data_IF_016068137102
#
_entry.id   IF_016068137102
#
_cell.length_a   1.000
_cell.length_b   1.000
_cell.length_c   1.000
_cell.angle_alpha   90.00
_cell.angle_beta   90.00
_cell.angle_gamma   90.00
#
_symmetry.space_group_name_H-M   'P 1'
#
loop_
_entity.id
_entity.type
_entity.pdbx_description
1 polymer ?
#
# COMPACT_ATOMS: atom_id res chain seq x y z
N UNK A 1 -1.54 18.38 13.07
CA UNK A 1 -0.86 17.49 12.15
C UNK A 1 0.67 17.40 12.09
N UNK A 2 1.06 16.22 12.28
CA UNK A 2 2.16 15.87 12.04
C UNK A 2 3.25 15.71 10.75
N UNK A 3 3.24 16.55 10.50
CA UNK A 3 3.58 16.25 8.87
C UNK A 3 5.26 16.90 8.74
N UNK A 4 5.90 16.17 7.87
CA UNK A 4 7.26 16.46 7.55
C UNK A 4 7.45 16.89 6.18
N UNK A 5 7.63 17.59 5.40
CA UNK A 5 7.34 18.00 4.22
C UNK A 5 9.11 17.97 3.84
N UNK A 6 9.14 17.32 2.88
CA UNK A 6 10.46 17.09 2.03
C UNK A 6 11.24 18.18 1.40
N UNK A 7 12.48 18.79 1.78
CA UNK A 7 12.86 20.31 1.77
C UNK A 7 14.14 20.11 0.48
N UNK A 8 14.13 19.03 0.16
CA UNK A 8 15.30 18.76 -0.59
C UNK A 8 14.58 19.26 -2.50
N UNK A 9 15.54 19.77 -3.29
CA UNK A 9 15.29 19.98 -4.17
C UNK A 9 14.40 18.83 -5.05
N UNK A 10 13.76 19.00 -5.95
CA UNK A 10 13.08 17.85 -7.09
C UNK A 10 14.29 17.41 -8.25
N UNK A 11 14.70 16.32 -8.19
CA UNK A 11 16.02 15.99 -8.81
C UNK A 11 15.38 15.90 -10.08
N UNK A 12 16.58 16.31 -11.33
CA UNK A 12 16.04 15.53 -12.90
C UNK A 12 15.78 14.26 -12.95
N UNK A 13 16.20 13.55 -12.83
CA UNK A 13 15.86 12.08 -12.50
C UNK A 13 14.27 12.04 -12.30
N UNK A 14 13.86 12.02 -11.17
CA UNK A 14 12.36 12.35 -11.12
C UNK A 14 11.78 13.38 -12.13
N UNK A 15 11.80 13.97 -12.60
CA UNK A 15 11.24 14.89 -13.79
C UNK A 15 11.20 14.50 -15.24
N UNK A 16 12.03 13.36 -15.25
CA UNK A 16 12.44 12.23 -16.61
C UNK A 16 11.61 11.46 -16.40
N UNK A 17 11.58 10.49 -15.20
CA UNK A 17 11.02 9.33 -15.03
C UNK A 17 8.96 9.96 -14.49
N UNK A 18 8.71 10.70 -14.22
CA UNK A 18 7.38 11.43 -14.46
C UNK A 18 6.57 11.69 -15.82
N UNK A 19 8.08 12.00 -16.84
CA UNK A 19 7.69 12.30 -17.72
C UNK A 19 7.38 11.02 -19.06
N UNK A 20 8.70 9.76 -18.44
CA UNK A 20 8.34 8.65 -18.63
C UNK A 20 7.00 7.41 -18.09
N UNK A 21 6.90 7.52 -17.19
CA UNK A 21 5.73 7.15 -16.52
C UNK A 21 4.12 7.62 -17.44
N UNK A 22 4.30 8.82 -17.69
CA UNK A 22 3.43 9.16 -18.37
C UNK A 22 2.71 9.31 -19.26
N UNK A 23 4.08 9.07 -20.38
CA UNK A 23 3.73 8.72 -21.74
C UNK A 23 3.59 7.04 -21.69
N UNK A 24 3.43 6.13 -20.83
CA UNK A 24 3.72 4.83 -20.16
C UNK A 24 2.04 4.45 -19.99
N UNK A 25 1.45 5.68 -19.53
CA UNK A 25 0.44 5.96 -18.41
C UNK A 25 -0.72 4.93 -18.61
N UNK A 26 -1.52 3.86 -18.07
CA UNK A 26 -2.48 3.54 -18.37
C UNK A 26 -3.95 4.22 -17.83
N UNK A 27 -3.65 5.07 -17.02
CA UNK A 27 -4.60 6.70 -16.69
C UNK A 27 -5.73 6.81 -17.49
N UNK A 28 -5.73 6.21 -18.72
CA UNK A 28 -6.85 6.56 -19.99
C UNK A 28 -7.61 5.57 -20.02
N UNK A 29 -7.33 4.57 -19.62
CA UNK A 29 -8.44 3.16 -19.34
C UNK A 29 -9.03 3.31 -18.20
N UNK A 30 -8.94 4.10 -17.51
CA UNK A 30 -10.02 4.64 -16.05
C UNK A 30 -10.51 6.19 -16.56
N UNK A 31 -10.45 6.17 -17.34
CA UNK A 31 -10.85 7.98 -17.66
C UNK A 31 -12.28 7.81 -17.74
N UNK A 32 -12.75 6.80 -17.81
CA UNK A 32 -14.54 6.85 -17.35
C UNK A 32 -14.90 5.73 -17.52
N UNK A 33 -16.30 5.72 -16.93
CA UNK A 33 -17.21 4.50 -16.78
C UNK A 33 -16.98 3.37 -17.67
N UNK A 34 -17.25 3.61 -18.67
CA UNK A 34 -17.19 2.87 -20.16
C UNK A 34 -15.91 1.77 -19.56
N UNK A 35 -14.48 3.25 -20.37
CA UNK A 35 -13.47 2.62 -20.09
C UNK A 35 -12.87 1.56 -19.76
N UNK A 36 -13.33 1.90 -18.12
CA UNK A 36 -12.95 1.03 -16.40
C UNK A 36 -13.32 -0.31 -16.78
N UNK A 37 -14.81 -0.37 -16.82
CA UNK A 37 -15.77 -1.85 -17.75
C UNK A 37 -14.89 -2.31 -18.20
N UNK A 38 -14.31 -1.40 -19.87
CA UNK A 38 -13.56 -2.61 -20.75
C UNK A 38 -12.44 -3.52 -20.52
N UNK A 39 -12.14 -2.29 -19.65
CA UNK A 39 -10.66 -2.93 -18.77
C UNK A 39 -10.63 -4.16 -17.93
N UNK A 40 -11.57 -4.24 -17.00
CA UNK A 40 -11.67 -4.61 -15.90
C UNK A 40 -12.45 -6.04 -16.40
N UNK A 41 -12.69 -6.17 -17.77
CA UNK A 41 -13.48 -7.35 -18.87
C UNK A 41 -11.87 -8.01 -19.25
N UNK A 42 -10.83 -7.87 -19.12
CA UNK A 42 -10.06 -8.11 -20.42
C UNK A 42 -9.26 -8.60 -18.95
N UNK A 43 -9.00 -8.89 -17.65
CA UNK A 43 -8.22 -8.69 -16.48
C UNK A 43 -8.72 -10.39 -16.04
N UNK A 44 -7.90 -11.06 -15.71
CA UNK A 44 -7.85 -12.73 -15.70
C UNK A 44 -6.82 -12.38 -14.07
N UNK A 45 -7.60 -12.10 -13.43
CA UNK A 45 -7.10 -12.43 -11.49
C UNK A 45 -7.07 -13.88 -10.91
N UNK A 46 -7.83 -14.43 -11.84
CA UNK A 46 -7.56 -16.27 -11.40
C UNK A 46 -6.19 -17.14 -11.96
N UNK A 47 -5.33 -16.22 -12.51
CA UNK A 47 -4.57 -16.96 -13.42
C UNK A 47 -3.52 -16.88 -12.01
N UNK A 48 -2.51 -18.36 -12.02
CA UNK A 48 -1.11 -17.65 -11.27
C UNK A 48 -0.34 -16.66 -11.55
N UNK A 49 0.11 -15.64 -10.66
CA UNK A 49 1.15 -15.32 -10.84
C UNK A 49 2.75 -15.20 -11.16
N UNK A 50 3.08 -14.91 -11.65
CA UNK A 50 4.93 -14.92 -11.89
C UNK A 50 5.72 -13.81 -11.82
N UNK A 51 6.76 -13.69 -11.28
CA UNK A 51 7.29 -12.30 -11.02
C UNK A 51 8.71 -12.76 -12.22
N UNK A 52 8.58 -11.78 -12.79
CA UNK A 52 9.22 -11.10 -14.10
C UNK A 52 10.36 -11.51 -14.32
N UNK A 53 10.90 -12.47 -15.62
CA UNK A 53 12.30 -12.97 -15.74
C UNK A 53 13.51 -11.78 -15.17
N UNK A 54 13.26 -10.54 -15.94
CA UNK A 54 13.96 -9.67 -15.74
C UNK A 54 14.03 -9.28 -13.95
N UNK A 55 13.31 -9.32 -13.44
CA UNK A 55 13.42 -9.02 -11.82
C UNK A 55 14.69 -9.70 -11.11
N UNK A 56 15.45 -9.30 -10.90
CA UNK A 56 16.99 -10.14 -10.27
C UNK A 56 16.63 -9.58 -8.89
N UNK A 57 16.40 -10.01 -7.83
CA UNK A 57 16.32 -10.25 -6.61
C UNK A 57 17.88 -10.80 -6.18
N UNK A 58 18.27 -9.92 -4.80
CA UNK A 58 19.30 -9.98 -3.88
C UNK A 58 18.93 -11.65 -2.70
N UNK A 59 17.43 -11.59 -2.40
CA UNK A 59 17.08 -12.66 -1.01
C UNK A 59 16.98 -13.38 -1.76
N UNK A 60 16.69 -14.86 -1.36
CA UNK A 60 16.09 -16.04 -1.46
C UNK A 60 14.72 -15.43 -1.72
N UNK A 61 13.87 -15.93 -2.98
CA UNK A 61 12.69 -16.16 -2.79
C UNK A 61 12.17 -17.53 -2.56
N UNK A 62 10.89 -17.80 -1.65
CA UNK A 62 10.25 -19.08 -1.34
C UNK A 62 8.42 -18.81 -1.94
N UNK A 63 7.81 -19.16 -3.18
CA UNK A 63 6.66 -19.14 -3.06
C UNK A 63 6.05 -20.38 -2.80
N UNK A 64 4.72 -20.28 -2.01
CA UNK A 64 3.92 -20.67 -1.10
C UNK A 64 2.43 -20.90 -1.53
N UNK A 65 1.66 -21.72 -1.45
CA UNK A 65 0.25 -21.16 -1.75
C UNK A 65 -0.42 -21.46 0.36
N UNK A 66 -1.57 -20.63 0.07
CA UNK A 66 -1.58 -20.56 1.64
C UNK A 66 -3.24 -20.24 1.27
N UNK A 67 -4.46 -21.06 1.80
CA UNK A 67 -5.60 -21.01 1.56
C UNK A 67 -5.95 -20.47 0.25
N UNK A 68 -5.33 -21.37 -0.66
CA UNK A 68 -5.51 -20.61 -2.49
C UNK A 68 -5.23 -19.41 -3.18
N UNK A 69 -4.38 -18.70 -1.88
CA UNK A 69 -3.84 -17.09 -2.46
C UNK A 69 -2.16 -17.78 -2.49
N UNK A 70 -1.33 -17.31 -3.85
CA UNK A 70 0.09 -17.62 -3.99
C UNK A 70 0.38 -16.15 -2.78
N UNK A 71 1.91 -16.78 -1.92
CA UNK A 71 2.07 -16.02 -1.01
C UNK A 71 4.01 -16.26 -1.18
N UNK A 72 4.35 -15.24 -1.22
CA UNK A 72 5.76 -15.52 -1.82
C UNK A 72 6.53 -14.87 -0.27
N UNK A 73 7.55 -15.17 0.09
CA UNK A 73 9.02 -14.38 0.83
C UNK A 73 9.77 -14.83 0.42
N UNK A 74 10.67 -13.51 0.79
CA UNK A 74 11.74 -12.96 0.66
C UNK A 74 12.38 -12.88 2.47
N UNK A 75 14.15 -13.85 1.74
CA UNK A 75 15.10 -13.39 2.90
C UNK A 75 14.32 -13.95 4.22
N UNK A 76 13.81 -15.08 4.39
CA UNK A 76 13.68 -16.07 5.58
C UNK A 76 14.47 -16.55 6.42
N UNK A 77 15.04 -16.10 7.24
CA UNK A 77 16.34 -16.79 7.98
C UNK A 77 15.76 -18.10 9.09
N UNK A 78 14.51 -18.31 9.16
CA UNK A 78 14.60 -19.36 9.69
C UNK A 78 13.62 -19.00 11.07
N UNK A 79 14.16 -18.01 11.54
CA UNK A 79 14.63 -17.27 12.87
C UNK A 79 13.21 -16.55 13.34
N UNK A 80 12.95 -16.66 14.84
CA UNK A 80 11.53 -16.35 15.29
C UNK A 80 12.13 -14.77 16.13
N UNK A 81 12.72 -14.15 15.91
CA UNK A 81 13.77 -13.33 16.45
C UNK A 81 13.58 -12.40 15.30
N UNK A 82 13.63 -12.64 14.20
CA UNK A 82 13.79 -12.02 12.46
C UNK A 82 12.60 -11.08 12.91
N UNK A 83 12.70 -9.45 12.46
CA UNK A 83 11.72 -8.82 11.64
C UNK A 83 10.68 -9.53 10.74
N UNK A 84 9.74 -8.75 10.99
CA UNK A 84 8.63 -9.48 9.27
C UNK A 84 7.88 -8.44 9.16
N UNK A 85 8.09 -8.45 8.11
CA UNK A 85 7.42 -7.10 6.67
C UNK A 85 5.97 -8.03 5.90
N UNK A 86 4.83 -8.21 6.86
CA UNK A 86 3.68 -8.38 5.48
C UNK A 86 3.78 -7.17 4.30
N UNK A 87 3.99 -7.24 3.40
CA UNK A 87 4.03 -6.36 2.59
C UNK A 87 2.86 -6.23 1.72
N UNK A 88 1.65 -6.01 1.84
CA UNK A 88 0.53 -5.92 0.80
C UNK A 88 0.33 -4.76 -0.20
N UNK A 89 0.83 -5.45 -1.91
CA UNK A 89 0.92 -4.60 -2.75
C UNK A 89 0.23 -3.58 -3.28
N UNK A 90 -0.28 -2.17 -4.07
CA UNK A 90 -1.04 -1.70 -4.63
C UNK A 90 -1.37 -2.21 -5.92
N UNK A 91 -2.10 -1.57 -6.80
CA UNK A 91 -2.48 -1.58 -7.62
C UNK A 91 -4.35 -1.29 -8.25
N UNK A 92 -4.94 -0.56 -7.68
CA UNK A 92 -6.32 -0.08 -7.33
C UNK A 92 -7.03 -1.45 -7.06
N UNK A 93 -6.54 -3.13 -6.90
CA UNK A 93 -7.32 -3.56 -6.15
C UNK A 93 -7.53 -4.53 -7.82
N UNK A 94 -7.09 -4.25 -8.45
CA UNK A 94 -6.62 -4.80 -10.29
C UNK A 94 -5.83 -5.58 -10.32
N UNK A 95 -4.49 -4.57 -10.40
CA UNK A 95 -3.08 -4.73 -11.02
C UNK A 95 -2.50 -5.74 -10.19
N UNK A 96 -1.64 -6.59 -10.80
CA UNK A 96 -0.45 -7.66 -9.85
C UNK A 96 0.59 -6.68 -9.89
N UNK A 97 1.26 -7.40 -8.65
CA UNK A 97 2.80 -6.43 -8.78
C UNK A 97 3.86 -6.04 -9.37
N UNK A 98 3.91 -4.79 -9.60
CA UNK A 98 5.12 -4.82 -11.01
C UNK A 98 6.55 -5.16 -9.94
N UNK A 99 7.54 -4.88 -11.23
CA UNK A 99 8.98 -4.81 -11.05
C UNK A 99 9.39 -3.84 -10.00
N UNK A 100 9.06 -2.87 -9.74
CA UNK A 100 9.60 -2.05 -8.83
C UNK A 100 9.03 -2.37 -7.50
N UNK A 101 8.01 -3.02 -7.24
CA UNK A 101 7.32 -3.60 -5.70
C UNK A 101 8.65 -4.68 -5.66
N UNK A 102 8.83 -5.95 -6.05
CA UNK A 102 9.63 -6.71 -5.70
C UNK A 102 11.04 -6.23 -5.51
N UNK A 103 11.72 -5.11 -6.43
CA UNK A 103 13.01 -4.83 -6.27
C UNK A 103 12.61 -3.84 -4.66
N UNK A 104 12.15 -3.30 -4.68
CA UNK A 104 11.45 -2.51 -3.28
C UNK A 104 11.57 -3.00 -2.28
N UNK A 105 10.98 -4.42 -2.09
CA UNK A 105 10.71 -5.59 -0.79
C UNK A 105 12.15 -6.31 -0.59
N UNK A 106 12.56 -6.61 -1.60
CA UNK A 106 13.96 -6.67 -1.72
C UNK A 106 15.17 -6.04 -1.15
N UNK A 107 14.82 -4.48 -1.45
CA UNK A 107 15.84 -3.75 -0.78
C UNK A 107 15.60 -3.46 0.70
N UNK A 108 14.05 -3.98 1.48
CA UNK A 108 13.44 -3.43 2.63
C UNK A 108 14.28 -4.92 3.74
N UNK A 109 14.18 -6.07 3.02
CA UNK A 109 14.52 -7.26 3.16
C UNK A 109 15.95 -7.14 3.92
N UNK A 110 17.13 -6.49 2.67
CA UNK A 110 18.12 -6.60 3.01
C UNK A 110 18.47 -5.42 3.86
N UNK A 111 18.04 -4.46 3.72
CA UNK A 111 18.31 -3.00 4.69
C UNK A 111 17.79 -3.43 6.50
N UNK A 112 17.30 -4.46 6.63
CA UNK A 112 16.40 -4.40 8.01
C UNK A 112 16.59 -5.84 8.53
N UNK A 113 17.35 -7.05 7.71
CA UNK A 113 17.44 -8.26 7.91
C UNK A 113 15.97 -8.36 8.16
N UNK A 114 14.85 -8.26 7.24
CA UNK A 114 13.77 -8.38 7.85
C UNK A 114 13.20 -9.70 6.63
N UNK A 115 12.56 -10.66 7.23
CA UNK A 115 11.49 -11.52 5.81
C UNK A 115 10.18 -10.85 5.73
N UNK A 116 10.33 -10.89 4.03
CA UNK A 116 9.25 -9.92 3.36
C UNK A 116 8.09 -11.21 3.54
N UNK A 117 6.91 -10.83 3.50
CA UNK A 117 5.79 -11.85 2.74
C UNK A 117 5.08 -10.87 2.22
N UNK A 118 4.69 -11.38 0.97
CA UNK A 118 3.99 -10.56 -0.29
C UNK A 118 2.73 -11.73 -0.86
N UNK A 119 1.64 -11.91 -0.05
CA UNK A 119 0.64 -11.88 -0.57
C UNK A 119 -0.13 -11.48 -2.09
N UNK A 120 0.03 -12.23 -2.98
CA UNK A 120 -0.89 -11.86 -4.23
C UNK A 120 -1.76 -12.47 -3.94
N UNK A 121 -3.15 -10.80 -3.05
CA UNK A 121 -4.44 -11.34 -2.63
C UNK A 121 -5.42 -11.17 -3.94
N UNK A 122 -6.21 -11.88 -3.58
CA UNK A 122 -7.80 -11.43 -4.40
C UNK A 122 -8.06 -10.67 -4.78
N UNK A 123 -8.46 -9.99 -5.94
CA UNK A 123 -8.79 -9.24 -6.43
C UNK A 123 -10.13 -8.78 -7.53
N UNK A 124 -10.16 -7.99 -7.94
CA UNK A 124 -11.03 -7.28 -9.43
C UNK A 124 -10.48 -8.27 -10.68
N UNK A 125 -11.54 -8.32 -11.39
CA UNK A 125 -12.95 -8.79 -11.42
C UNK A 125 -13.67 -9.44 -10.30
N UNK A 126 -12.90 -10.78 -10.53
CA UNK A 126 -13.54 -12.01 -9.78
C UNK A 126 -13.50 -11.76 -8.23
N UNK A 127 -12.84 -11.06 -7.65
CA UNK A 127 -13.45 -11.51 -6.40
C UNK A 127 -12.99 -9.81 -5.57
N UNK A 128 -13.62 -9.61 -4.34
CA UNK A 128 -13.95 -8.33 -3.71
C UNK A 128 -13.53 -8.01 -2.34
N UNK A 129 -13.36 -6.82 -1.73
CA UNK A 129 -13.59 -7.05 0.09
C UNK A 129 -13.63 -8.51 0.78
N UNK A 130 -14.46 -9.47 0.56
CA UNK A 130 -15.18 -10.54 1.18
C UNK A 130 -14.09 -11.55 1.17
N UNK A 131 -13.35 -11.56 -0.14
CA UNK A 131 -12.42 -12.93 -0.06
C UNK A 131 -11.03 -12.25 0.32
N UNK A 132 -10.62 -11.11 -0.05
CA UNK A 132 -9.33 -10.56 0.41
C UNK A 132 -8.76 -10.57 1.86
N UNK A 133 -10.30 -9.41 2.81
CA UNK A 133 -9.58 -9.49 3.92
C UNK A 133 -9.73 -11.42 4.76
N UNK A 134 -10.35 -11.66 4.74
CA UNK A 134 -10.23 -13.25 5.77
C UNK A 134 -8.90 -13.77 5.01
N UNK A 135 -8.70 -13.65 3.98
CA UNK A 135 -7.30 -14.87 3.52
C UNK A 135 -6.06 -13.77 4.35
N UNK A 136 -6.21 -12.24 3.87
CA UNK A 136 -5.04 -11.53 4.66
C UNK A 136 -5.06 -12.05 6.52
N UNK A 137 -6.14 -11.90 7.20
CA UNK A 137 -6.23 -11.84 8.51
C UNK A 137 -5.86 -12.96 8.77
N UNK A 138 -5.98 -14.50 8.09
CA UNK A 138 -5.17 -15.65 8.49
C UNK A 138 -4.26 -15.62 8.25
N UNK A 139 -3.36 -15.28 7.22
CA UNK A 139 -1.92 -14.67 6.37
C UNK A 139 -1.21 -13.90 7.80
N UNK A 140 -1.89 -13.33 8.84
CA UNK A 140 -1.03 -12.32 9.64
C UNK A 140 -1.38 -13.04 10.59
N UNK A 141 -2.52 -14.02 10.94
CA UNK A 141 -2.20 -15.19 12.05
C UNK A 141 -1.43 -16.15 12.25
N UNK A 142 -1.02 -16.63 11.00
CA UNK A 142 0.27 -17.40 10.70
C UNK A 142 1.18 -16.57 10.95
N UNK A 143 1.20 -15.50 10.54
CA UNK A 143 3.11 -14.87 11.24
C UNK A 143 2.62 -14.39 12.06
N UNK A 144 1.70 -14.31 13.00
CA UNK A 144 2.11 -14.34 14.13
C UNK A 144 2.40 -15.22 14.85
N UNK A 145 2.43 -16.37 14.72
CA UNK A 145 2.85 -18.01 15.10
C UNK A 145 4.08 -18.00 14.93
N UNK A 146 4.63 -17.40 13.85
CA UNK A 146 6.34 -17.20 13.76
C UNK A 146 7.46 -16.16 14.42
N UNK A 147 7.10 -15.36 15.42
CA UNK A 147 7.21 -14.40 15.76
C UNK A 147 7.58 -14.43 17.56
N UNK A 148 8.68 -13.84 18.04
CA UNK A 148 7.96 -13.86 19.44
C UNK A 148 7.74 -13.01 20.03
N UNK A 149 7.69 -11.79 19.32
CA UNK A 149 6.94 -10.74 19.39
C UNK A 149 6.55 -9.96 18.26
N UNK A 150 5.10 -9.14 19.03
CA UNK A 150 4.57 -8.79 17.82
C UNK A 150 5.03 -6.83 17.54
N UNK A 151 6.13 -6.72 18.30
CA UNK A 151 7.17 -5.63 18.11
C UNK A 151 8.48 -5.75 16.73
N UNK A 152 8.46 -7.07 16.29
CA UNK A 152 8.47 -7.64 14.95
C UNK A 152 7.88 -7.50 13.48
N UNK A 153 6.63 -7.36 14.33
CA UNK A 153 5.87 -7.26 13.21
C UNK A 153 5.55 -5.57 12.36
N UNK A 154 5.79 -5.72 11.10
CA UNK A 154 5.15 -4.28 10.34
C UNK A 154 4.61 -4.87 9.44
N UNK A 155 2.95 -3.84 9.47
CA UNK A 155 2.07 -4.27 8.03
C UNK A 155 2.46 -2.68 7.31
N UNK A 156 2.48 -3.36 6.08
CA UNK A 156 3.26 -1.66 4.74
C UNK A 156 2.68 -2.34 3.44
N UNK A 157 2.06 -1.13 3.10
CA UNK A 157 1.50 -1.75 1.87
C UNK A 157 1.04 0.03 0.92
N UNK A 158 1.07 -0.12 -0.50
CA UNK A 158 1.12 0.81 -1.26
C UNK A 158 -0.30 0.82 -1.70
N UNK A 159 -0.76 2.07 -1.96
CA UNK A 159 -2.10 2.61 -2.50
C UNK A 159 -3.39 1.76 -1.90
N UNK A 160 -3.64 1.12 -2.73
CA UNK A 160 -4.74 0.05 -2.54
C UNK A 160 -4.52 -1.25 -1.18
N UNK A 161 -3.30 -1.33 -1.72
CA UNK A 161 -2.63 -2.27 -0.52
C UNK A 161 -2.24 -1.32 0.53
N UNK A 162 -2.04 -0.39 0.51
CA UNK A 162 -2.54 0.58 2.12
C UNK A 162 -3.61 0.50 2.50
N UNK A 163 -4.79 0.62 1.68
CA UNK A 163 -5.88 0.49 2.28
C UNK A 163 -6.33 -0.23 3.18
N UNK A 164 -5.77 -1.87 2.00
CA UNK A 164 -6.25 -2.75 2.63
C UNK A 164 -5.26 -3.11 4.21
N UNK A 165 -4.26 -2.19 4.01
CA UNK A 165 -3.30 -2.21 5.15
C UNK A 165 -3.56 -1.45 6.49
N UNK A 166 -4.71 -0.68 6.44
CA UNK A 166 -5.26 -0.16 7.29
C UNK A 166 -6.66 -0.90 7.73
N UNK A 167 -7.27 -1.60 6.37
CA UNK A 167 -8.39 -2.08 7.18
C UNK A 167 -8.04 -3.33 7.56
N UNK A 168 -7.04 -3.96 7.28
CA UNK A 168 -6.33 -5.31 8.30
C UNK A 168 -6.04 -4.35 10.45
N UNK A 169 -5.33 -3.79 9.72
CA UNK A 169 -5.42 -3.35 10.90
C UNK A 169 -6.28 -2.68 12.20
N UNK A 170 -7.62 -2.06 11.29
CA UNK A 170 -9.33 -2.42 12.12
C UNK A 170 -9.32 -3.47 11.83
N UNK A 171 -9.37 -3.89 10.99
CA UNK A 171 -10.25 -5.74 11.70
C UNK A 171 -9.31 -6.74 12.66
N UNK A 172 -7.76 -6.37 12.81
CA UNK A 172 -6.82 -6.82 13.95
C UNK A 172 -8.00 -6.58 14.99
N UNK A 173 -7.90 -5.48 15.37
CA UNK A 173 -8.45 -4.62 16.46
C UNK A 173 -10.22 -5.43 16.86
N UNK A 174 -10.84 -5.40 16.03
CA UNK A 174 -12.10 -5.88 15.57
C UNK A 174 -12.62 -7.55 16.52
N UNK A 175 -11.10 -8.18 16.32
CA UNK A 175 -10.91 -9.81 16.25
C UNK A 175 -10.13 -10.03 17.59
N UNK A 176 -10.13 -8.84 17.94
CA UNK A 176 -9.04 -8.46 19.71
C UNK A 176 -7.62 -9.27 19.30
N UNK A 177 -7.11 -9.16 17.83
CA UNK A 177 -5.61 -9.57 17.63
C UNK A 177 -4.73 -8.37 18.20
N UNK A 178 -3.11 -9.02 18.18
CA UNK A 178 -2.30 -8.50 18.66
C UNK A 178 -2.48 -7.82 17.48
N UNK A 179 -2.12 -5.97 17.40
CA UNK A 179 -1.82 -5.09 16.11
C UNK A 179 -0.06 -5.15 16.04
N UNK A 180 0.61 -5.01 14.51
CA UNK A 180 1.94 -4.73 14.66
C UNK A 180 2.29 -3.89 14.90
N UNK A 181 3.70 -4.06 15.12
CA UNK A 181 4.64 -2.27 16.07
C UNK A 181 3.77 -1.24 14.81
N UNK A 182 4.24 -0.99 14.14
CA UNK A 182 4.34 -0.67 12.81
C UNK A 182 3.36 -0.86 11.52
N UNK A 183 2.76 0.29 10.92
CA UNK A 183 2.02 0.67 10.04
C UNK A 183 2.32 1.28 9.27
N UNK A 184 2.95 0.89 7.82
CA UNK A 184 3.79 1.92 6.91
C UNK A 184 2.72 1.92 5.78
N UNK A 185 2.28 3.03 5.35
CA UNK A 185 1.64 3.41 4.01
C UNK A 185 2.36 4.26 2.98
N UNK A 186 1.85 3.81 2.12
CA UNK A 186 2.97 3.80 0.90
C UNK A 186 1.65 4.91 0.14
N UNK A 187 1.28 5.92 0.11
CA UNK A 187 0.36 6.58 -0.99
C UNK A 187 -0.89 6.01 -1.19
N UNK A 188 -1.40 5.48 0.69
CA UNK A 188 -2.80 4.84 1.01
C UNK A 188 -3.80 5.59 0.11
N UNK A 189 -4.59 4.88 -0.24
CA UNK A 189 -6.29 5.08 -0.71
C UNK A 189 -6.80 4.87 0.86
N UNK A 190 -7.34 6.43 1.57
CA UNK A 190 -7.57 6.05 3.15
C UNK A 190 -9.03 6.08 2.63
N UNK A 191 -9.78 6.96 1.62
CA UNK A 191 -11.00 7.23 1.36
C UNK A 191 -11.06 7.06 -0.14
N UNK A 192 -12.15 5.99 -0.23
CA UNK A 192 -12.80 5.25 -1.34
C UNK A 192 -13.71 5.94 -1.77
N UNK A 193 -14.20 6.89 -1.42
CA UNK A 193 -15.45 7.67 -1.74
C UNK A 193 -15.49 8.80 -2.61
N UNK A 194 -13.57 9.38 -2.71
CA UNK A 194 -13.25 10.68 -2.99
C UNK A 194 -14.03 11.64 -3.36
N UNK A 195 -14.66 11.66 -1.80
CA UNK A 195 -15.83 12.80 -1.33
C UNK A 195 -14.48 14.39 -0.94
N UNK A 196 -13.36 14.43 -1.33
CA UNK A 196 -12.92 15.59 -0.94
C UNK A 196 -12.45 16.40 -1.79
N UNK A 197 -13.36 17.71 -1.85
CA UNK A 197 -13.52 18.72 -2.94
C UNK A 197 -11.95 19.22 -3.31
N UNK A 198 -10.93 18.90 -3.23
CA UNK A 198 -9.06 18.76 -3.70
C UNK A 198 -8.92 17.88 -4.75
N UNK A 199 -9.79 16.66 -4.88
CA UNK A 199 -9.16 15.82 -5.69
C UNK A 199 -9.43 16.66 -6.74
N UNK A 200 -10.46 17.00 -7.31
CA UNK A 200 -10.52 18.09 -8.59
C UNK A 200 -9.28 18.54 -9.11
N UNK A 201 -8.67 18.98 -8.24
CA UNK A 201 -7.20 20.04 -8.72
C UNK A 201 -6.01 18.84 -8.61
N UNK A 202 -5.83 18.35 -8.25
CA UNK A 202 -5.00 17.18 -7.62
C UNK A 202 -4.79 16.33 -8.70
N UNK A 203 -6.10 16.34 -9.53
CA UNK A 203 -6.32 14.81 -10.71
C UNK A 203 -5.43 15.77 -11.69
N UNK A 204 -5.80 17.03 -12.12
CA UNK A 204 -5.00 18.27 -12.98
C UNK A 204 -3.29 17.74 -13.03
N UNK A 205 -2.50 17.01 -11.79
CA UNK A 205 -1.01 16.70 -11.52
C UNK A 205 -1.05 15.80 -11.51
N UNK A 206 -1.67 14.76 -11.37
CA UNK A 206 -1.90 13.16 -11.32
C UNK A 206 -1.49 12.37 -12.40
N UNK A 207 -0.32 12.00 -13.34
CA UNK A 207 -0.62 11.33 -14.27
C UNK A 207 -0.75 9.42 -14.00
N UNK A 208 -1.03 8.63 -12.79
CA UNK A 208 -1.74 7.85 -12.84
C UNK A 208 -2.92 7.29 -12.56
N UNK A 209 -3.47 8.08 -11.62
CA UNK A 209 -4.81 7.95 -11.17
C UNK A 209 -5.77 8.74 -11.65
N UNK A 210 -7.25 8.11 -12.39
CA UNK A 210 -8.24 8.71 -13.09
C UNK A 210 -9.86 9.06 -11.52
N UNK A 211 -10.02 9.66 -11.16
CA UNK A 211 -11.15 9.74 -10.07
C UNK A 211 -12.08 8.53 -10.36
N UNK A 212 -12.75 9.12 -12.16
CA UNK A 212 -13.58 8.06 -12.71
C UNK A 212 -13.73 6.60 -12.63
N UNK A 213 -12.45 6.33 -12.56
CA UNK A 213 -12.09 4.57 -12.59
C UNK A 213 -12.35 3.89 -11.39
N UNK A 214 -11.66 4.90 -10.12
CA UNK A 214 -11.74 4.72 -8.80
C UNK A 214 -13.50 4.42 -8.27
N UNK A 215 -14.07 5.42 -8.85
CA UNK A 215 -15.69 5.26 -8.00
C UNK A 215 -16.35 3.87 -9.10
N UNK A 216 -15.65 3.59 -9.92
CA UNK A 216 -16.37 2.08 -10.67
C UNK A 216 -15.75 0.63 -9.95
N UNK A 217 -14.25 1.07 -9.28
CA UNK A 217 -13.50 -0.20 -8.70
C UNK A 217 -14.19 -0.32 -7.67
N UNK A 218 -14.35 1.02 -6.85
CA UNK A 218 -14.72 1.32 -5.51
C UNK A 218 -16.39 0.24 -5.20
N UNK A 219 -16.83 0.87 -6.21
CA UNK A 219 -18.50 -0.06 -6.33
C UNK A 219 -18.15 -1.60 -6.14
N UNK A 220 -17.56 -2.05 -7.39
CA UNK A 220 -16.90 -3.39 -7.18
C UNK A 220 -16.36 -4.20 -5.87
N UNK A 221 -15.43 -3.62 -5.75
CA UNK A 221 -14.38 -3.79 -4.68
C UNK A 221 -15.70 -3.78 -3.31
N UNK A 222 -16.39 -2.47 -2.97
CA UNK A 222 -17.44 -2.78 -1.94
C UNK A 222 -18.54 -3.82 -1.69
N UNK A 223 -18.45 -4.64 -2.62
CA UNK A 223 -19.70 -5.12 -2.85
C UNK A 223 -20.61 -5.21 -2.66
N UNK A 224 -21.06 -5.59 -1.09
CA UNK A 224 -22.11 -5.48 -0.02
C UNK A 224 -22.15 -4.48 0.89
N UNK A 225 -20.99 -3.77 0.93
CA UNK A 225 -20.97 -2.95 2.27
C UNK A 225 -20.88 -0.97 1.58
N UNK A 226 -21.35 -0.87 2.36
CA UNK A 226 -21.28 0.98 2.50
C UNK A 226 -19.50 1.40 2.60
N UNK A 227 -19.47 2.37 1.24
CA UNK A 227 -18.32 3.08 1.05
C UNK A 227 -17.25 3.53 2.65
N UNK A 228 -18.38 4.11 3.43
CA UNK A 228 -17.81 4.41 4.73
C UNK A 228 -17.47 3.29 5.72
N UNK A 229 -17.46 2.29 5.09
CA UNK A 229 -17.21 1.01 6.24
C UNK A 229 -16.16 0.85 6.21
N UNK A 230 -15.27 0.98 7.49
CA UNK A 230 -14.00 0.52 7.30
C UNK A 230 -12.93 -0.52 6.83
N UNK A 231 -13.43 -1.18 6.21
CA UNK A 231 -12.84 -2.26 5.61
C UNK A 231 -12.46 -1.73 4.33
N UNK A 232 -13.29 -1.10 3.71
CA UNK A 232 -13.71 -0.26 2.34
C UNK A 232 -13.22 1.32 2.33
N UNK A 233 -13.48 2.37 3.53
CA UNK A 233 -12.47 3.61 3.53
C UNK A 233 -12.19 3.60 4.74
N UNK A 234 -10.46 3.33 5.54
CA UNK A 234 -9.89 2.83 6.32
C UNK A 234 -10.41 4.60 7.20
N UNK A 235 -10.30 5.76 6.41
CA UNK A 235 -10.03 6.29 7.06
C UNK A 235 -11.74 7.16 7.98
N UNK A 236 -12.70 6.22 8.10
CA UNK A 236 -13.81 5.98 9.14
C UNK A 236 -13.82 5.31 10.60
N UNK A 237 -12.67 4.32 10.15
CA UNK A 237 -12.52 3.27 11.72
C UNK A 237 -11.93 4.39 13.04
N UNK A 238 -11.67 3.40 13.95
CA UNK A 238 -11.50 3.86 15.05
C UNK A 238 -9.84 3.33 15.47
N UNK A 239 -8.99 4.50 15.43
CA UNK A 239 -7.51 3.94 15.38
C UNK A 239 -6.78 4.26 16.51
N UNK A 240 -7.63 4.30 17.61
CA UNK A 240 -7.45 3.67 19.41
C UNK A 240 -6.61 2.22 19.14
N UNK A 241 -5.73 2.61 19.62
CA UNK A 241 -4.54 1.00 20.33
C UNK A 241 -4.00 0.32 18.70
N UNK A 242 -4.42 1.01 17.83
CA UNK A 242 -3.53 0.32 16.37
C UNK A 242 -2.15 0.42 16.52
N UNK A 243 -1.41 -0.08 15.77
CA UNK A 243 0.06 0.12 15.56
C UNK A 243 0.60 1.64 14.91
N UNK A 244 1.32 1.76 15.28
CA UNK A 244 2.01 3.24 14.54
C UNK A 244 2.12 3.94 13.78
N UNK A 245 1.56 4.20 12.93
CA UNK A 245 1.24 4.88 11.63
C UNK A 245 2.17 5.68 11.26
N UNK A 246 2.98 5.46 10.36
CA UNK A 246 3.45 6.39 9.09
C UNK A 246 3.27 6.13 7.79
N UNK A 247 3.20 7.80 6.78
CA UNK A 247 2.61 7.93 5.99
C UNK A 247 3.49 8.48 5.11
N UNK A 248 3.96 8.02 3.88
CA UNK A 248 4.51 8.86 2.86
C UNK A 248 3.67 9.33 1.62
N UNK A 249 3.67 10.26 1.18
CA UNK A 249 2.59 10.41 0.27
C UNK A 249 3.66 11.63 -0.43
N UNK A 250 3.17 11.82 -2.13
CA UNK A 250 3.61 12.66 -3.21
C UNK A 250 2.15 13.81 -3.15
N UNK A 251 2.64 14.98 -3.88
CA UNK A 251 1.63 16.00 -3.81
C UNK A 251 1.23 16.09 -5.27
N UNK A 252 1.79 15.13 -5.97
CA UNK A 252 0.98 14.98 -7.94
C UNK A 252 0.52 13.71 -7.25
N UNK A 253 -0.52 13.66 -6.50
CA UNK A 253 -1.02 12.58 -6.29
C UNK A 253 -2.30 12.59 -5.66
N UNK A 254 -3.51 12.24 -6.30
CA UNK A 254 -5.01 12.39 -5.90
C UNK A 254 -5.31 12.24 -4.64
N UNK A 255 -4.69 11.38 -3.69
CA UNK A 255 -5.18 10.83 -2.09
C UNK A 255 -4.27 11.70 -1.65
N UNK A 256 -3.66 12.93 -2.09
CA UNK A 256 -2.76 13.88 -1.35
C UNK A 256 -3.84 14.31 -0.51
N UNK A 257 -4.73 15.36 -0.58
CA UNK A 257 -5.34 15.77 0.33
C UNK A 257 -6.24 14.91 1.19
N UNK A 258 -6.67 13.68 1.07
CA UNK A 258 -7.51 12.41 2.04
C UNK A 258 -5.97 12.11 2.74
N UNK A 259 -4.77 11.83 2.94
CA UNK A 259 -3.46 11.57 3.17
C UNK A 259 -3.78 12.62 4.42
N UNK A 260 -3.81 14.10 4.26
CA UNK A 260 -3.38 14.83 5.22
C UNK A 260 -5.13 14.95 5.92
N UNK A 261 -6.03 15.14 5.77
CA UNK A 261 -7.24 14.88 5.97
C UNK A 261 -7.19 14.04 7.36
N UNK A 262 -6.48 13.03 6.70
CA UNK A 262 -6.32 11.29 7.85
C UNK A 262 -4.92 11.79 8.88
N UNK A 263 -4.27 12.66 8.71
CA UNK A 263 -3.12 13.01 9.89
C UNK A 263 -4.09 13.91 10.61
N UNK A 264 -4.64 14.80 10.10
CA UNK A 264 -5.47 16.08 10.62
C UNK A 264 -6.61 15.19 12.16
N UNK A 265 -6.83 14.61 11.63
CA UNK A 265 -8.15 13.92 12.22
C UNK A 265 -7.20 12.90 13.73
N UNK A 266 -6.37 12.24 12.74
CA UNK A 266 -5.91 11.37 14.11
C UNK A 266 -4.76 12.28 15.19
N UNK A 267 -4.50 13.82 14.30
CA UNK A 267 -3.90 14.63 15.63
C UNK A 267 -4.67 15.11 16.54
N UNK A 268 -6.04 15.51 15.98
CA UNK A 268 -7.25 15.38 16.80
C UNK A 268 -7.50 15.55 17.92
N UNK A 269 -7.68 13.58 17.55
CA UNK A 269 -7.67 12.53 18.52
C UNK A 269 -6.52 12.31 19.65
N UNK A 270 -5.50 12.81 19.31
CA UNK A 270 -4.05 12.56 20.36
C UNK A 270 -3.63 11.52 19.96
N UNK A 271 -3.70 10.55 19.02
CA UNK A 271 -2.81 9.41 18.13
C UNK A 271 -2.18 9.79 17.05
N UNK A 272 -1.04 9.30 17.87
CA UNK A 272 0.56 9.46 17.00
C UNK A 272 -0.06 8.95 15.31
N UNK A 273 0.42 10.07 14.80
CA UNK A 273 0.79 9.16 13.46
C UNK A 273 1.87 10.28 12.57
N UNK A 274 2.78 9.86 11.95
CA UNK A 274 3.91 10.76 10.93
C UNK A 274 3.24 10.61 9.32
N UNK A 275 3.57 11.52 9.56
CA UNK A 275 2.95 12.06 7.78
C UNK A 275 4.42 12.61 6.87
N UNK A 276 4.96 12.20 5.84
CA UNK A 276 6.08 12.87 4.92
C UNK A 276 5.13 12.90 3.35
N UNK A 277 5.88 14.05 3.37
CA UNK A 277 5.10 14.77 2.50
C UNK A 277 6.17 15.17 1.48
N UNK A 278 5.77 14.81 0.02
CA UNK A 278 7.13 15.18 -1.09
C UNK A 278 6.39 15.84 -2.34
N UNK A 279 7.03 16.99 -2.23
CA UNK A 279 6.54 17.60 -3.04
C UNK A 279 6.76 17.39 -4.40
N UNK A 280 6.04 17.54 -5.78
CA UNK A 280 5.90 17.14 -6.57
C UNK A 280 6.31 15.60 -7.05
N UNK A 281 6.16 14.95 -6.45
CA UNK A 281 6.26 13.27 -6.23
C UNK A 281 4.89 12.81 -6.54
N UNK A 282 5.15 11.89 -7.74
CA UNK A 282 4.10 10.49 -8.21
C UNK A 282 3.30 10.16 -7.10
N UNK A 283 2.57 9.49 -7.35
CA UNK A 283 1.41 8.23 -6.60
C UNK A 283 2.50 7.37 -6.67
N UNK A 284 2.55 6.43 -5.37
CA UNK A 284 3.47 5.73 -5.00
C UNK A 284 5.06 5.67 -5.53
N UNK A 285 5.40 7.51 -5.34
CA UNK A 285 6.66 7.02 -5.83
C UNK A 285 8.14 6.37 -4.86
N UNK A 286 7.71 6.24 -3.62
CA UNK A 286 8.49 5.69 -2.51
C UNK A 286 8.96 3.87 -2.98
N UNK A 287 8.27 3.39 -4.32
CA UNK A 287 9.06 2.52 -4.57
C UNK A 287 9.67 2.16 -6.35
N UNK A 288 9.62 3.88 -6.18
CA UNK A 288 10.38 3.93 -7.37
C UNK A 288 11.71 4.41 -7.87
N UNK A 289 12.43 4.27 -8.76
CA UNK A 289 14.42 4.41 -8.68
C UNK A 289 14.75 5.78 -8.89
N UNK A 290 14.02 6.53 -8.20
CA UNK A 290 14.28 8.06 -7.85
C UNK A 290 15.08 8.02 -7.03
N UNK A 291 15.80 9.89 -6.99
CA UNK A 291 16.47 9.73 -5.18
C UNK A 291 15.76 10.27 -4.37
N UNK A 292 14.45 10.72 -4.15
CA UNK A 292 13.16 11.27 -3.24
C UNK A 292 12.84 9.39 -2.90
N UNK A 293 12.84 8.96 -3.34
CA UNK A 293 11.99 8.06 -2.96
C UNK A 293 13.43 6.84 -2.58
N UNK A 294 14.54 6.99 -2.61
CA UNK A 294 15.44 6.85 -2.00
C UNK A 294 15.60 6.85 -0.36
N UNK A 295 15.46 8.49 -0.24
CA UNK A 295 15.43 9.51 0.94
C UNK A 295 14.07 9.10 2.04
N UNK A 296 13.02 8.98 0.97
CA UNK A 296 11.63 8.09 1.90
C UNK A 296 12.01 6.60 2.30
N UNK A 297 12.78 6.00 2.03
CA UNK A 297 13.36 4.51 1.83
C UNK A 297 14.01 4.51 3.24
N UNK A 298 15.11 5.22 3.09
CA UNK A 298 15.76 5.43 4.13
C UNK A 298 15.29 5.93 5.78
N UNK A 299 14.14 6.69 5.31
CA UNK A 299 13.14 7.23 6.63
C UNK A 299 12.66 5.90 7.23
N UNK A 300 11.54 5.11 6.13
CA UNK A 300 11.42 4.29 6.04
C UNK A 300 12.14 2.54 6.82
N UNK A 301 13.16 2.71 6.77
CA UNK A 301 14.21 1.74 7.70
C UNK A 301 14.53 2.23 9.01
N UNK A 302 15.04 4.00 9.04
CA UNK A 302 14.96 4.51 10.21
C UNK A 302 14.13 3.88 11.02
N UNK A 303 12.63 4.77 10.84
CA UNK A 303 11.29 4.30 11.72
C UNK A 303 11.39 2.44 12.11
N UNK A 304 11.36 1.79 11.38
CA UNK A 304 11.33 -0.07 11.85
C UNK A 304 12.59 0.04 13.09
N UNK A 305 13.75 0.72 12.16
CA UNK A 305 15.18 0.33 13.30
C UNK A 305 14.61 1.00 14.68
N UNK A 306 14.61 2.18 14.83
CA UNK A 306 14.13 3.02 15.94
C UNK A 306 13.77 2.61 16.92
N UNK A 307 12.48 1.74 16.54
CA UNK A 307 11.75 1.54 17.83
C UNK A 307 11.91 0.03 18.16
N UNK A 308 12.95 -0.72 17.65
CA UNK A 308 13.78 -2.20 18.02
C UNK A 308 14.24 -1.93 19.49
#
# INVERSE_FOLDING_TARGET
MSVEIYNGERSEESIQFETLITSQSNKESFASVEKTKNFLSQIENIKPYAIGDDVKLVSEIKEQIFEGMQVFTLNDQMSQKQKVILYIHGGAWVNQPLHFHWWYMDKMAQSLNAKVVAPIYPKLPHYSYQDTYPKILNLYKEILKTVESTDQLTIMGDSAGGNISLGLAHLLKMESLPQPKDIILLSACVDMSLSNPLISEYALKDPILAPEGIDVITKIWAADKKITDPLISPIHGDFNGLGKITHFIGTHDILYPDALKLDEKLTEQGIDMKTFVYPEMLHVFVVMPIPEAQDAQEKIIQVIKINS
#
